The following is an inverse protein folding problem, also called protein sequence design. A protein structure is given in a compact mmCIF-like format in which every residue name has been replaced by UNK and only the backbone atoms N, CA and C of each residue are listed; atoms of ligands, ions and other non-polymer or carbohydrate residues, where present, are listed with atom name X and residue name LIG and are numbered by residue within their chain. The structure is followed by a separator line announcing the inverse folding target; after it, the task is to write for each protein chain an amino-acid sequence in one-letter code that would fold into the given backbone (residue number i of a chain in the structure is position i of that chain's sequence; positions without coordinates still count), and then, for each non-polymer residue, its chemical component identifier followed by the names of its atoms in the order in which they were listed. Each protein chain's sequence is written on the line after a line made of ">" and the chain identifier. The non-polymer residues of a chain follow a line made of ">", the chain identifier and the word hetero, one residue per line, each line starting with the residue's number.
data_IF_056682159376
#
_entry.id   IF_056682159376
#
_cell.length_a   1.000
_cell.length_b   1.000
_cell.length_c   1.000
_cell.angle_alpha   90.00
_cell.angle_beta   90.00
_cell.angle_gamma   90.00
#
_symmetry.space_group_name_H-M   'P 1'
#
loop_
_entity.id
_entity.type
_entity.pdbx_description
1 polymer ?
#
# COMPACT_ATOMS: atom_id res chain seq x y z
N UNK A 1 -55.12 20.68 49.91
CA UNK A 1 -55.29 20.50 48.57
C UNK A 1 -54.10 19.32 48.25
N UNK A 2 -54.61 17.90 47.68
CA UNK A 2 -53.83 17.15 47.17
C UNK A 2 -52.26 16.19 47.42
N UNK A 3 -52.33 15.18 48.01
CA UNK A 3 -51.11 14.35 48.51
C UNK A 3 -50.68 14.15 46.99
N UNK A 4 -49.12 14.67 46.81
CA UNK A 4 -47.93 13.95 46.35
C UNK A 4 -47.32 13.18 46.86
N UNK A 5 -47.58 11.47 46.04
CA UNK A 5 -46.59 10.65 46.78
C UNK A 5 -46.64 9.27 45.68
N UNK A 6 -46.51 9.58 44.57
CA UNK A 6 -46.66 8.93 43.53
C UNK A 6 -45.73 9.09 42.53
N UNK A 7 -44.30 8.31 42.45
CA UNK A 7 -43.32 8.98 41.85
C UNK A 7 -42.08 7.64 42.13
N UNK A 8 -42.40 7.09 43.52
CA UNK A 8 -40.73 6.39 44.11
C UNK A 8 -40.90 5.27 43.98
N UNK A 9 -42.21 4.52 43.39
CA UNK A 9 -42.54 3.03 43.48
C UNK A 9 -42.40 2.63 41.80
N UNK A 10 -41.87 3.17 40.56
CA UNK A 10 -41.59 2.82 39.10
C UNK A 10 -39.86 2.64 38.93
N UNK A 11 -39.41 2.91 39.98
CA UNK A 11 -37.81 2.88 39.62
C UNK A 11 -37.15 1.57 39.88
N UNK A 12 -38.25 0.95 40.75
CA UNK A 12 -37.97 -0.45 41.47
C UNK A 12 -38.32 -1.58 40.97
N UNK A 13 -38.92 -1.56 39.76
CA UNK A 13 -39.48 -2.36 38.75
C UNK A 13 -38.47 -2.88 37.64
N UNK A 14 -37.87 -2.44 37.24
CA UNK A 14 -36.52 -2.27 36.41
C UNK A 14 -34.87 -3.18 36.40
N UNK A 15 -35.14 -4.07 38.00
CA UNK A 15 -34.20 -4.58 38.41
C UNK A 15 -34.23 -6.67 38.45
N UNK A 16 -35.35 -7.21 37.62
CA UNK A 16 -35.78 -8.15 37.82
C UNK A 16 -35.69 -8.93 36.17
N UNK A 17 -34.86 -7.99 35.09
CA UNK A 17 -35.52 -8.80 33.72
C UNK A 17 -34.31 -8.50 32.88
N UNK A 18 -32.60 -9.12 33.71
CA UNK A 18 -31.84 -9.27 32.47
C UNK A 18 -31.04 -10.15 32.94
N UNK A 19 -31.46 -11.04 33.42
CA UNK A 19 -30.22 -12.81 33.74
C UNK A 19 -30.58 -13.48 32.80
N UNK A 20 -29.09 -14.17 32.16
CA UNK A 20 -28.92 -14.83 31.05
C UNK A 20 -28.94 -14.42 29.55
N UNK A 21 -27.10 -13.73 29.05
CA UNK A 21 -27.41 -14.20 28.24
C UNK A 21 -25.37 -13.81 28.24
N UNK A 22 -24.78 -14.21 29.38
CA UNK A 22 -23.33 -14.26 29.00
C UNK A 22 -22.86 -15.46 28.34
N UNK A 23 -23.20 -15.98 27.33
CA UNK A 23 -22.67 -17.12 26.70
C UNK A 23 -21.69 -16.87 26.19
N UNK A 24 -20.24 -16.91 26.87
CA UNK A 24 -19.00 -16.75 26.29
C UNK A 24 -18.87 -17.70 25.64
N UNK A 25 -18.95 -17.74 24.27
CA UNK A 25 -18.21 -18.83 23.59
C UNK A 25 -17.13 -19.23 23.91
N UNK A 26 -16.82 -20.11 24.10
CA UNK A 26 -15.67 -21.67 24.80
C UNK A 26 -14.77 -21.08 23.03
N UNK A 27 -13.84 -20.35 23.60
CA UNK A 27 -12.23 -19.95 22.16
C UNK A 27 -12.26 -21.47 21.80
N UNK A 28 -12.43 -21.16 20.57
CA UNK A 28 -11.65 -22.35 19.84
C UNK A 28 -10.74 -23.15 19.79
N UNK A 29 -10.10 -24.19 20.05
CA UNK A 29 -8.83 -24.99 20.11
C UNK A 29 -8.03 -24.85 18.40
N UNK A 30 -8.27 -23.72 18.17
CA UNK A 30 -7.80 -23.74 16.70
C UNK A 30 -6.59 -22.71 17.29
N UNK A 31 -5.34 -23.10 16.82
CA UNK A 31 -4.19 -21.95 17.57
C UNK A 31 -4.06 -20.79 16.13
N UNK A 32 -4.16 -19.44 16.86
CA UNK A 32 -4.62 -18.27 15.56
C UNK A 32 -3.25 -18.14 15.79
N UNK A 33 -2.55 -18.25 15.26
CA UNK A 33 -0.75 -17.79 15.08
C UNK A 33 -1.16 -16.54 14.23
N UNK A 34 -0.44 -15.35 14.26
CA UNK A 34 -0.39 -13.89 14.08
C UNK A 34 0.68 -14.32 12.60
N UNK A 35 0.56 -14.19 11.75
CA UNK A 35 1.71 -14.37 10.17
C UNK A 35 2.05 -13.62 9.86
N UNK A 36 3.68 -13.18 10.49
CA UNK A 36 4.81 -12.38 10.25
C UNK A 36 4.59 -12.02 8.67
N UNK A 37 4.37 -10.72 8.25
CA UNK A 37 5.13 -10.67 6.50
C UNK A 37 6.49 -10.55 6.52
N UNK A 38 6.05 -11.70 5.57
CA UNK A 38 8.06 -12.29 4.87
C UNK A 38 7.95 -11.20 3.79
N UNK A 39 9.33 -10.49 4.11
CA UNK A 39 10.05 -9.40 3.64
C UNK A 39 11.30 -9.67 2.24
N UNK A 40 11.32 -9.98 1.25
CA UNK A 40 12.05 -10.40 0.81
C UNK A 40 13.54 -9.01 0.99
N UNK A 41 14.88 -9.16 1.70
CA UNK A 41 15.75 -8.86 1.61
C UNK A 41 16.91 -8.69 0.99
N UNK A 42 16.84 -9.58 0.20
CA UNK A 42 18.10 -9.67 -0.59
C UNK A 42 18.47 -8.23 -1.74
N UNK A 43 17.28 -8.22 -2.27
CA UNK A 43 17.25 -7.00 -3.29
C UNK A 43 17.31 -5.71 -2.81
N UNK A 44 16.79 -5.44 -1.30
CA UNK A 44 17.04 -4.23 -1.26
C UNK A 44 17.89 -3.66 -0.92
N UNK A 45 18.08 -2.56 -0.64
CA UNK A 45 19.91 -1.64 -0.60
C UNK A 45 19.83 -1.07 1.17
N UNK A 46 21.03 -1.64 1.57
CA UNK A 46 21.46 -1.32 2.72
C UNK A 46 21.10 0.65 3.23
N UNK A 47 21.31 0.70 4.23
CA UNK A 47 21.24 2.43 4.43
C UNK A 47 22.39 2.47 3.95
N UNK A 48 23.39 2.25 3.97
CA UNK A 48 24.90 2.58 3.80
C UNK A 48 25.99 2.12 2.14
N UNK A 49 24.43 2.11 1.38
CA UNK A 49 24.63 1.49 0.30
C UNK A 49 25.72 3.09 -0.59
N UNK A 50 26.86 2.00 -1.24
CA UNK A 50 27.91 3.34 -1.96
C UNK A 50 27.50 3.83 -3.28
N UNK A 51 25.84 4.33 -3.28
CA UNK A 51 25.16 4.73 -4.57
C UNK A 51 23.38 5.34 -4.24
N UNK A 52 23.04 5.90 -5.19
CA UNK A 52 22.31 6.55 -4.77
C UNK A 52 20.60 6.29 -4.70
N UNK A 53 20.14 6.16 -3.18
CA UNK A 53 19.18 5.05 -3.28
C UNK A 53 17.57 6.36 -2.73
N UNK A 54 16.23 6.21 -3.37
CA UNK A 54 15.47 6.85 -2.98
C UNK A 54 13.66 5.43 -2.83
N UNK A 55 13.61 5.92 -1.47
CA UNK A 55 12.53 5.42 -0.77
C UNK A 55 10.97 5.91 -1.40
N UNK A 56 10.19 5.15 -1.57
CA UNK A 56 8.60 5.82 -1.46
C UNK A 56 8.19 4.66 -0.19
N UNK A 57 7.50 5.58 0.87
CA UNK A 57 6.89 4.89 1.35
C UNK A 57 5.22 4.77 0.78
N UNK A 58 4.53 3.77 1.85
CA UNK A 58 3.15 3.18 1.70
C UNK A 58 1.81 4.13 1.39
N UNK A 59 2.25 5.38 2.42
CA UNK A 59 1.47 6.32 2.35
C UNK A 59 1.39 7.17 1.80
N UNK A 60 3.16 7.70 0.54
CA UNK A 60 2.71 8.22 -0.81
C UNK A 60 2.07 7.52 -1.59
N UNK A 61 2.82 6.50 -2.02
CA UNK A 61 1.60 5.31 -2.82
C UNK A 61 0.41 5.22 -2.85
N UNK A 62 -0.37 5.02 -1.41
CA UNK A 62 -1.72 5.21 -0.92
C UNK A 62 -2.15 6.82 -1.99
N UNK A 63 -1.47 7.78 -1.52
CA UNK A 63 -1.56 9.17 -1.91
C UNK A 63 -2.26 9.47 -3.23
N UNK A 64 -0.95 8.52 -4.21
CA UNK A 64 -0.39 8.79 -5.55
C UNK A 64 -2.13 7.54 -6.18
N UNK A 65 -2.13 6.49 -5.40
CA UNK A 65 -3.17 5.53 -6.15
C UNK A 65 -4.60 5.69 -6.77
N UNK A 66 -4.65 7.52 -5.78
CA UNK A 66 -5.87 7.96 -5.97
C UNK A 66 -5.92 9.29 -7.20
N UNK A 67 -4.79 9.25 -7.96
CA UNK A 67 -4.94 10.15 -9.12
C UNK A 67 -5.33 9.79 -10.68
N UNK A 68 -5.23 8.23 -10.62
CA UNK A 68 -5.28 7.61 -11.90
C UNK A 68 -4.29 7.98 -12.79
N UNK A 69 -3.08 7.91 -12.37
CA UNK A 69 -1.75 8.15 -12.92
C UNK A 69 -0.85 7.46 -12.87
N UNK A 70 -0.22 6.61 -13.79
CA UNK A 70 0.64 5.71 -13.55
C UNK A 70 2.15 6.04 -12.75
N UNK A 71 2.75 4.87 -12.40
CA UNK A 71 3.74 4.82 -11.80
C UNK A 71 5.06 5.29 -12.13
N UNK A 72 5.35 5.45 -13.10
CA UNK A 72 6.49 6.41 -13.95
C UNK A 72 6.33 8.27 -13.45
N UNK A 73 5.27 8.61 -13.40
CA UNK A 73 4.79 9.98 -12.85
C UNK A 73 5.35 10.24 -11.39
N UNK A 74 5.09 8.90 -10.22
CA UNK A 74 5.42 8.95 -8.92
C UNK A 74 6.98 9.20 -9.22
N UNK A 75 7.42 7.96 -9.64
CA UNK A 75 9.04 7.81 -9.81
C UNK A 75 9.66 9.23 -10.09
N UNK A 76 9.20 10.38 -11.48
CA UNK A 76 9.70 11.04 -11.74
C UNK A 76 9.67 12.01 -10.94
N UNK A 77 9.10 12.12 -9.42
CA UNK A 77 9.44 13.13 -8.51
C UNK A 77 10.45 13.07 -7.47
N UNK A 78 11.21 11.77 -7.78
CA UNK A 78 12.40 11.68 -7.54
C UNK A 78 13.82 12.47 -9.00
N UNK A 79 15.06 12.89 -8.32
CA UNK A 79 15.95 13.42 -8.56
C UNK A 79 16.28 12.55 -10.12
N UNK A 80 16.51 12.86 -11.36
CA UNK A 80 17.19 12.18 -12.08
C UNK A 80 15.88 10.99 -13.17
N UNK A 81 14.95 10.83 -12.45
CA UNK A 81 14.01 10.62 -13.25
C UNK A 81 13.00 11.15 -14.45
N UNK A 82 12.78 11.15 -15.63
CA UNK A 82 11.93 11.86 -16.33
C UNK A 82 10.47 10.30 -16.89
N UNK A 83 9.77 10.86 -16.57
CA UNK A 83 8.16 9.98 -16.99
C UNK A 83 7.63 10.79 -18.34
N UNK A 84 7.51 10.50 -18.98
CA UNK A 84 6.33 10.74 -20.09
C UNK A 84 5.01 9.94 -20.83
N UNK A 85 4.12 10.53 -21.08
CA UNK A 85 2.96 9.53 -21.45
C UNK A 85 2.59 9.78 -23.54
N UNK A 86 2.28 9.21 -23.79
CA UNK A 86 2.36 9.41 -25.19
C UNK A 86 0.97 10.57 -25.19
N UNK A 87 0.07 10.33 -24.55
CA UNK A 87 -0.86 10.87 -24.62
C UNK A 87 -1.01 12.46 -24.21
N UNK A 88 0.18 12.58 -23.47
CA UNK A 88 0.64 14.14 -22.43
C UNK A 88 -0.69 14.20 -21.33
N UNK A 89 -0.95 12.74 -20.47
CA UNK A 89 -2.46 13.21 -19.91
C UNK A 89 -1.85 12.50 -18.64
N UNK A 90 -0.61 11.67 -18.57
CA UNK A 90 0.17 10.48 -17.90
C UNK A 90 -0.81 9.31 -17.67
N UNK A 91 -1.94 9.11 -18.35
CA UNK A 91 -2.25 7.60 -18.71
C UNK A 91 -1.86 7.16 -19.38
N UNK A 92 -2.18 5.30 -19.42
CA UNK A 92 -1.69 4.62 -20.59
C UNK A 92 -0.39 4.55 -20.71
N UNK A 93 0.21 4.57 -21.76
CA UNK A 93 0.88 3.96 -22.43
C UNK A 93 2.28 5.31 -22.32
N UNK A 94 2.70 4.83 -20.81
CA UNK A 94 4.16 5.73 -20.77
C UNK A 94 5.18 5.44 -20.13
N UNK A 95 6.16 6.35 -20.24
CA UNK A 95 7.65 5.76 -20.65
C UNK A 95 8.48 6.33 -19.02
N UNK A 96 9.90 5.71 -19.28
CA UNK A 96 10.40 6.64 -18.35
C UNK A 96 12.21 6.24 -18.52
N UNK A 97 12.65 7.48 -17.86
CA UNK A 97 14.28 7.39 -18.01
C UNK A 97 14.95 8.00 -16.71
N UNK A 98 15.85 6.67 -16.52
CA UNK A 98 16.60 7.11 -15.21
C UNK A 98 18.24 7.54 -15.52
N UNK A 99 18.71 8.81 -15.11
CA UNK A 99 20.04 9.39 -15.79
C UNK A 99 20.22 9.23 -17.07
N UNK A 100 19.10 9.39 -18.02
CA UNK A 100 19.32 9.63 -19.26
C UNK A 100 19.37 8.21 -20.02
N UNK A 101 18.95 6.75 -19.59
CA UNK A 101 19.35 5.74 -19.63
C UNK A 101 17.83 5.19 -20.11
N UNK A 102 17.42 4.66 -21.38
CA UNK A 102 16.18 4.43 -21.45
C UNK A 102 15.54 3.47 -20.68
N UNK A 103 13.80 2.89 -21.13
CA UNK A 103 13.78 1.64 -20.11
C UNK A 103 14.20 0.40 -20.64
N UNK A 104 14.60 0.02 -21.60
CA UNK A 104 15.13 -1.54 -21.76
C UNK A 104 16.59 -1.45 -20.95
N UNK A 105 17.08 -0.38 -20.09
CA UNK A 105 18.50 -0.68 -19.72
C UNK A 105 18.03 0.25 -17.79
N UNK A 106 16.71 -0.65 -17.48
CA UNK A 106 15.96 0.11 -16.53
C UNK A 106 15.43 -1.60 -15.65
N UNK A 107 16.22 -2.00 -14.64
CA UNK A 107 15.59 -3.16 -14.59
C UNK A 107 14.67 -3.18 -13.19
N UNK A 108 13.41 -3.30 -13.51
CA UNK A 108 12.17 -3.45 -12.35
C UNK A 108 11.92 -4.55 -12.16
N UNK A 109 11.78 -4.91 -10.62
CA UNK A 109 11.38 -6.41 -10.11
C UNK A 109 9.93 -6.03 -8.93
N UNK A 110 9.25 -7.10 -8.55
CA UNK A 110 8.85 -6.95 -7.80
C UNK A 110 9.20 -8.62 -6.70
N UNK A 111 9.60 -7.81 -5.68
CA UNK A 111 9.67 -8.76 -4.65
C UNK A 111 11.26 -9.77 -4.80
N UNK A 112 11.78 -9.20 -6.06
CA UNK A 112 12.93 -9.77 -6.91
C UNK A 112 12.74 -10.44 -7.81
N UNK A 113 11.29 -10.86 -8.52
CA UNK A 113 11.08 -11.21 -9.81
C UNK A 113 11.17 -10.30 -10.65
N UNK A 114 12.08 -10.11 -11.90
CA UNK A 114 11.80 -9.15 -12.54
C UNK A 114 10.65 -9.09 -13.62
N UNK A 115 10.17 -7.40 -13.96
CA UNK A 115 8.62 -7.68 -14.32
C UNK A 115 9.00 -6.84 -15.84
N UNK A 116 10.36 -7.21 -16.43
CA UNK A 116 10.38 -6.54 -17.96
C UNK A 116 10.39 -7.79 -18.57
N UNK A 117 9.94 -7.11 -19.88
CA UNK A 117 9.15 -8.22 -20.93
C UNK A 117 10.25 -9.00 -21.43
N UNK A 118 10.72 -10.59 -21.15
CA UNK A 118 11.71 -10.89 -22.20
C UNK A 118 12.45 -10.40 -23.56
N UNK A 119 11.29 -10.18 -24.30
CA UNK A 119 11.36 -9.81 -25.65
C UNK A 119 11.73 -7.91 -25.80
N UNK A 120 10.97 -6.92 -24.76
CA UNK A 120 11.47 -5.54 -25.42
C UNK A 120 12.65 -5.10 -24.38
N UNK A 121 12.58 -6.03 -23.05
CA UNK A 121 13.49 -5.61 -21.86
C UNK A 121 12.96 -4.75 -21.51
N UNK A 122 11.75 -4.14 -21.29
CA UNK A 122 10.97 -2.48 -20.73
C UNK A 122 9.51 -3.07 -20.11
N UNK A 123 8.97 -2.15 -19.47
CA UNK A 123 7.52 -2.54 -18.56
C UNK A 123 6.75 -1.64 -19.32
N UNK A 124 5.72 -2.70 -19.44
CA UNK A 124 4.01 -1.76 -19.82
C UNK A 124 3.69 -1.51 -18.53
N UNK A 125 3.99 -0.68 -18.76
CA UNK A 125 3.00 0.72 -17.29
C UNK A 125 1.73 0.79 -17.38
N UNK A 126 0.98 0.64 -18.71
CA UNK A 126 -0.50 0.91 -19.15
C UNK A 126 -0.73 -0.87 -18.31
N UNK A 127 -0.17 -1.75 -18.03
CA UNK A 127 -0.49 -2.95 -17.34
C UNK A 127 -0.82 -3.04 -15.74
N UNK A 128 -0.04 -2.05 -15.70
CA UNK A 128 0.26 -1.35 -13.89
C UNK A 128 -0.56 -0.26 -13.43
N UNK A 129 -1.65 -0.38 -13.62
CA UNK A 129 -2.43 1.11 -13.45
C UNK A 129 -2.79 0.95 -11.88
N UNK A 130 -2.74 -0.31 -11.50
CA UNK A 130 -3.44 -0.16 -10.20
C UNK A 130 -2.41 -0.59 -9.06
N UNK A 131 -1.59 -0.85 -9.06
CA UNK A 131 -0.07 -1.17 -8.58
C UNK A 131 0.26 0.03 -7.46
N UNK A 132 -0.15 0.91 -7.50
CA UNK A 132 0.09 1.81 -6.42
C UNK A 132 -0.48 1.42 -5.14
N UNK A 133 -1.68 1.08 -5.46
CA UNK A 133 -2.78 0.61 -4.53
C UNK A 133 -2.35 -0.85 -3.66
N UNK A 134 -1.74 -1.59 -4.35
CA UNK A 134 -0.79 -3.16 -4.27
C UNK A 134 0.45 -2.66 -3.75
N UNK A 135 1.54 -2.09 -3.42
CA UNK A 135 2.69 -2.22 -3.37
C UNK A 135 2.94 -1.03 -1.96
N UNK A 136 3.47 -2.08 -0.94
CA UNK A 136 3.74 -1.75 0.42
C UNK A 136 4.80 -0.72 0.55
N UNK A 137 6.21 -1.08 -0.34
CA UNK A 137 6.76 0.56 -0.77
C UNK A 137 7.79 0.32 -2.00
N UNK A 138 8.52 1.16 -2.46
CA UNK A 138 9.73 1.53 -4.00
C UNK A 138 10.83 1.35 -3.62
N UNK A 139 11.33 1.33 -3.95
CA UNK A 139 13.26 1.30 -3.49
C UNK A 139 13.34 1.64 -4.87
N UNK A 140 13.90 2.92 -5.31
CA UNK A 140 14.72 3.00 -6.65
C UNK A 140 15.91 3.48 -6.56
N UNK A 141 16.73 2.00 -7.12
CA UNK A 141 18.41 2.76 -7.11
C UNK A 141 18.70 2.55 -8.30
N UNK A 142 20.12 4.20 -7.87
CA UNK A 142 20.64 4.32 -9.32
C UNK A 142 21.61 4.30 -8.91
N UNK A 143 22.71 3.50 -9.54
CA UNK A 143 23.98 3.36 -9.71
C UNK A 143 24.66 3.94 -10.94
N UNK A 144 25.94 3.83 -11.00
CA UNK A 144 26.50 4.72 -12.59
C UNK A 144 27.40 3.27 -12.56
#
# INVERSE_FOLDING_TARGET
>A
MKRKYTSAALLWSLAVGAVAMTGGQKPDSVSVEELHEVVVKAVKAPANAPFAVARIGRQELEAFSRTGQELPFLFARTPGIMAWSENGLGTGTTYMRIRGAGDSRVNVTLDGVSLNSPEDQCVFWVNMNSYAALLGNVQIQRGV
#
